data_IF_671297114645
#
_entry.id   IF_671297114645
#
_cell.length_a   1.000
_cell.length_b   1.000
_cell.length_c   1.000
_cell.angle_alpha   90.00
_cell.angle_beta   90.00
_cell.angle_gamma   90.00
#
_symmetry.space_group_name_H-M   'P 1'
#
loop_
_entity.id
_entity.type
_entity.pdbx_description
1 polymer ?
#
# COMPACT_ATOMS: atom_id res chain seq x y z
N UNK A 1 12.30 -5.39 6.08
CA UNK A 1 11.23 -6.45 6.74
C UNK A 1 9.81 -6.29 5.72
N UNK A 2 9.65 -5.19 4.66
CA UNK A 2 8.65 -5.34 3.89
C UNK A 2 9.26 -6.16 2.84
N UNK A 3 10.36 -5.44 2.16
CA UNK A 3 10.73 -6.19 0.84
C UNK A 3 10.67 -7.71 0.57
N UNK A 4 10.78 -8.33 1.26
CA UNK A 4 10.27 -10.15 1.66
C UNK A 4 9.40 -10.72 1.05
N UNK A 5 8.17 -9.44 1.83
CA UNK A 5 6.59 -9.63 1.36
C UNK A 5 6.54 -9.25 -0.30
N UNK A 6 6.93 -8.36 -0.80
CA UNK A 6 6.75 -7.88 -2.36
C UNK A 6 7.19 -8.43 -3.19
N UNK A 7 8.48 -10.07 -2.77
CA UNK A 7 8.79 -10.58 -3.76
C UNK A 7 7.98 -12.12 -3.40
N UNK A 8 7.31 -12.44 -2.69
CA UNK A 8 6.78 -13.58 -2.53
C UNK A 8 5.30 -13.26 -3.17
N UNK A 9 4.47 -12.52 -3.25
CA UNK A 9 3.69 -11.83 -4.26
C UNK A 9 2.90 -11.82 -5.93
N UNK A 10 4.69 -11.58 -6.44
CA UNK A 10 4.81 -11.75 -7.70
C UNK A 10 3.83 -10.11 -8.12
N UNK A 11 4.27 -9.46 -7.43
CA UNK A 11 3.40 -8.10 -7.38
C UNK A 11 3.47 -7.51 -9.34
N UNK A 12 2.80 -7.05 -9.90
CA UNK A 12 3.11 -6.48 -11.33
C UNK A 12 2.91 -4.71 -10.85
N UNK A 13 2.17 -4.16 -9.95
CA UNK A 13 1.92 -2.97 -9.88
C UNK A 13 1.62 -2.84 -7.93
N UNK A 14 2.76 -1.35 -7.31
CA UNK A 14 2.57 -1.39 -6.24
C UNK A 14 2.44 0.14 -5.55
N UNK A 15 1.62 0.44 -5.03
CA UNK A 15 0.91 1.99 -4.55
C UNK A 15 1.13 2.08 -3.19
N UNK A 16 1.52 3.15 -2.79
CA UNK A 16 2.11 3.67 -1.32
C UNK A 16 1.97 5.04 -1.34
N UNK A 17 1.34 5.56 0.01
CA UNK A 17 1.06 7.44 0.04
C UNK A 17 2.68 7.52 0.83
N UNK A 18 3.59 7.04 0.86
CA UNK A 18 4.58 7.32 1.64
C UNK A 18 6.17 7.43 0.69
N UNK A 19 6.72 8.45 0.38
CA UNK A 19 7.34 8.27 -0.98
C UNK A 19 8.53 7.44 -0.77
N UNK A 20 9.07 7.34 0.92
CA UNK A 20 9.97 6.24 1.24
C UNK A 20 10.16 5.05 1.06
N UNK A 21 8.63 4.31 0.91
CA UNK A 21 7.92 3.11 0.36
C UNK A 21 8.61 3.23 -0.83
N UNK A 22 8.04 3.66 -1.72
CA UNK A 22 7.80 4.07 -2.98
C UNK A 22 9.06 3.58 -3.44
N UNK A 23 10.12 4.52 -3.35
CA UNK A 23 11.84 4.39 -3.80
C UNK A 23 12.31 3.39 -3.03
N UNK A 24 11.43 2.86 -2.46
CA UNK A 24 12.36 1.29 -2.41
C UNK A 24 11.55 -0.02 -2.88
N UNK A 25 10.61 0.34 -3.31
CA UNK A 25 9.77 -0.77 -3.91
C UNK A 25 9.64 -0.23 -5.67
N UNK A 26 9.78 0.75 -5.96
CA UNK A 26 10.61 0.73 -7.47
C UNK A 26 11.35 0.33 -7.77
N UNK A 27 12.70 -0.66 -6.89
CA UNK A 27 14.02 -1.16 -8.03
C UNK A 27 13.55 -2.98 -7.94
N UNK A 28 12.22 -3.48 -7.56
CA UNK A 28 11.21 -4.66 -7.84
C UNK A 28 10.34 -4.60 -8.77
N UNK A 29 9.32 -4.01 -8.74
CA UNK A 29 7.88 -3.67 -8.49
C UNK A 29 7.50 -2.41 -9.66
N UNK A 30 6.76 -2.33 -10.48
CA UNK A 30 6.08 -0.80 -11.39
C UNK A 30 5.53 -0.70 -10.05
N UNK A 31 5.51 1.01 -9.94
CA UNK A 31 5.37 1.60 -8.20
C UNK A 31 4.53 2.55 -8.95
N UNK A 32 3.47 2.91 -8.28
CA UNK A 32 2.55 4.02 -8.03
C UNK A 32 2.73 4.78 -6.94
N UNK A 33 3.37 6.49 -6.73
CA UNK A 33 2.98 6.88 -5.35
C UNK A 33 1.14 7.55 -5.73
N UNK A 34 1.01 7.51 -4.27
CA UNK A 34 -0.62 8.17 -3.80
C UNK A 34 -0.85 9.39 -3.32
N UNK A 35 -0.61 10.63 -4.20
CA UNK A 35 -0.79 11.67 -3.61
C UNK A 35 -2.46 12.08 -2.95
N UNK A 36 -2.64 12.10 -1.73
CA UNK A 36 -3.67 11.95 -0.79
C UNK A 36 -4.18 10.33 -0.24
N UNK A 37 -3.46 9.78 0.16
CA UNK A 37 -3.66 8.32 0.71
C UNK A 37 -5.30 8.40 1.31
N UNK A 38 -6.17 7.28 0.85
CA UNK A 38 -7.43 7.63 1.31
C UNK A 38 -6.91 6.67 2.35
N UNK A 39 -7.71 7.52 3.79
CA UNK A 39 -8.02 7.39 4.87
C UNK A 39 -9.24 5.80 5.25
N UNK A 40 -9.30 4.94 5.28
CA UNK A 40 -10.57 4.16 5.44
C UNK A 40 -11.23 4.88 6.87
N UNK A 41 -12.70 5.51 6.18
CA UNK A 41 -13.55 5.91 6.85
C UNK A 41 -14.05 4.55 8.28
N UNK A 42 -13.62 4.62 9.56
CA UNK A 42 -14.32 4.39 10.52
C UNK A 42 -15.69 4.50 10.58
N UNK A 43 -16.12 3.36 9.97
CA UNK A 43 -17.71 2.91 9.80
C UNK A 43 -18.07 2.31 10.93
N UNK A 44 -18.60 3.48 11.83
CA UNK A 44 -18.64 3.16 13.76
C UNK A 44 -19.58 1.48 13.34
N UNK A 45 -19.25 0.59 13.76
CA UNK A 45 -20.53 -0.21 13.81
C UNK A 45 -21.57 -0.32 14.79
N UNK A 46 -22.33 0.42 14.52
CA UNK A 46 -23.65 0.18 15.12
C UNK A 46 -24.46 -0.98 15.21
N UNK A 47 -24.24 -1.58 16.57
CA UNK A 47 -24.58 -2.69 16.62
C UNK A 47 -26.26 -2.51 16.76
N UNK A 48 -26.85 -2.82 15.78
CA UNK A 48 -28.06 -3.26 15.52
C UNK A 48 -28.70 -4.12 15.30
N UNK A 49 -28.68 -5.17 16.83
CA UNK A 49 -29.39 -6.53 16.31
C UNK A 49 -31.07 -6.21 17.49
#
# INVERSE_FOLDING_TARGET
QKSAFLEAFAADVFFDDQPGHCEKAREVVATGHVPHGISNEIIPFDGGG
#
